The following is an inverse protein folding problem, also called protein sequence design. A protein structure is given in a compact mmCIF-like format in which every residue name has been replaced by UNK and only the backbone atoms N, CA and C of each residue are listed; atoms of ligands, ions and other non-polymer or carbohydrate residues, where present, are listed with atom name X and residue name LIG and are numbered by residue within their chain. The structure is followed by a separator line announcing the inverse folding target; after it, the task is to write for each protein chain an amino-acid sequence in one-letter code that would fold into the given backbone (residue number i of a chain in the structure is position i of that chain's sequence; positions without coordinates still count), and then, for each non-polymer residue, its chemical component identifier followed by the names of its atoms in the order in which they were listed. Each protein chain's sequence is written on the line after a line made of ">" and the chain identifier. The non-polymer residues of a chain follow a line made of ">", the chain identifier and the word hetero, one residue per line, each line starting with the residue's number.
data_IF_011892135993
#
_entry.id   IF_011892135993
#
_cell.length_a   1.000
_cell.length_b   1.000
_cell.length_c   1.000
_cell.angle_alpha   90.00
_cell.angle_beta   90.00
_cell.angle_gamma   90.00
#
_symmetry.space_group_name_H-M   'P 1'
#
loop_
_entity.id
_entity.type
_entity.pdbx_description
1 polymer ?
#
# COMPACT_ATOMS: atom_id res chain seq x y z
N UNK A 1 24.68 -17.76 -10.02
CA UNK A 1 24.35 -16.87 -9.21
C UNK A 1 22.76 -15.83 -10.00
N UNK A 2 21.66 -15.93 -9.21
CA UNK A 2 20.65 -15.45 -10.11
C UNK A 2 21.52 -14.04 -10.38
N UNK A 3 20.52 -13.52 -11.19
CA UNK A 3 20.77 -11.96 -11.68
C UNK A 3 20.01 -11.01 -10.35
N UNK A 4 20.22 -9.97 -10.14
CA UNK A 4 19.49 -8.61 -9.85
C UNK A 4 18.35 -8.83 -10.01
N UNK A 5 17.70 -9.11 -11.41
CA UNK A 5 17.11 -8.61 -12.45
C UNK A 5 16.06 -10.18 -12.12
N UNK A 6 16.41 -11.22 -11.56
CA UNK A 6 15.77 -12.46 -11.29
C UNK A 6 15.13 -12.54 -10.11
N UNK A 7 16.30 -11.99 -9.35
CA UNK A 7 15.42 -11.74 -7.94
C UNK A 7 14.19 -10.85 -7.76
N UNK A 8 14.54 -9.25 -8.98
CA UNK A 8 13.58 -8.88 -8.66
C UNK A 8 12.06 -9.18 -9.47
N UNK A 9 11.94 -9.97 -10.20
CA UNK A 9 11.44 -10.18 -10.95
C UNK A 9 10.21 -11.37 -9.98
N UNK A 10 10.81 -12.24 -9.48
CA UNK A 10 10.37 -13.10 -8.69
C UNK A 10 9.97 -12.25 -7.76
N UNK A 11 10.52 -11.41 -6.68
CA UNK A 11 9.68 -10.45 -5.61
C UNK A 11 8.63 -9.49 -6.76
N UNK A 12 8.12 -9.17 -7.46
CA UNK A 12 7.34 -8.68 -8.31
C UNK A 12 6.41 -9.61 -8.34
N UNK A 13 6.93 -10.79 -8.88
CA UNK A 13 5.14 -12.25 -8.98
C UNK A 13 4.94 -12.36 -7.69
N UNK A 14 5.90 -12.62 -6.86
CA UNK A 14 4.95 -13.07 -5.56
C UNK A 14 4.67 -11.74 -4.53
N UNK A 15 4.66 -10.28 -5.19
CA UNK A 15 3.30 -9.50 -4.30
C UNK A 15 2.38 -9.62 -5.17
N UNK A 16 2.53 -9.92 -6.15
CA UNK A 16 0.64 -9.18 -7.37
C UNK A 16 0.42 -10.86 -7.06
N UNK A 17 0.73 -11.83 -6.83
CA UNK A 17 0.18 -13.12 -6.28
C UNK A 17 -0.33 -12.85 -4.56
N UNK A 18 0.55 -12.42 -3.94
CA UNK A 18 -0.46 -11.91 -3.20
C UNK A 18 -1.64 -11.03 -2.85
N UNK A 19 -1.39 -9.97 -3.77
CA UNK A 19 -2.57 -8.99 -3.85
C UNK A 19 -3.87 -10.08 -4.71
N UNK A 20 -4.11 -10.51 -5.25
CA UNK A 20 -4.61 -11.48 -6.10
C UNK A 20 -5.44 -12.51 -4.93
N UNK A 21 -4.62 -13.09 -4.21
CA UNK A 21 -4.64 -14.15 -2.87
C UNK A 21 -5.85 -13.37 -1.66
N UNK A 22 -5.51 -12.06 -1.45
CA UNK A 22 -5.56 -11.08 -0.53
C UNK A 22 -7.12 -10.76 -1.35
N UNK A 23 -7.41 -9.96 -2.75
CA UNK A 23 -8.66 -10.10 -3.43
C UNK A 23 -9.47 -10.78 -3.08
N UNK A 24 -9.23 -12.65 -3.36
CA UNK A 24 -9.80 -13.56 -3.55
C UNK A 24 -10.33 -13.67 -2.08
N UNK A 25 -9.69 -14.18 -1.14
CA UNK A 25 -9.71 -14.75 -0.16
C UNK A 25 -11.05 -13.59 1.13
N UNK A 26 -11.26 -12.46 0.81
CA UNK A 26 -12.02 -11.04 0.95
C UNK A 26 -13.51 -11.33 0.73
N UNK A 27 -14.22 -12.16 -0.30
CA UNK A 27 -15.61 -12.30 -0.41
C UNK A 27 -16.01 -12.60 0.14
N UNK A 28 -16.60 -11.72 1.24
CA UNK A 28 -17.11 -12.27 2.73
C UNK A 28 -18.21 -10.88 2.92
N UNK A 29 -19.33 -10.93 2.69
CA UNK A 29 -20.75 -10.16 3.08
C UNK A 29 -21.12 -10.35 4.98
N UNK A 30 -20.29 -11.22 6.00
CA UNK A 30 -19.97 -11.31 7.12
C UNK A 30 -19.19 -10.55 8.02
N UNK A 31 -18.29 -9.86 7.69
CA UNK A 31 -17.68 -9.03 8.07
C UNK A 31 -18.20 -7.86 8.39
N UNK A 32 -18.64 -7.07 8.27
CA UNK A 32 -19.48 -5.51 8.03
C UNK A 32 -20.37 -5.94 9.39
N UNK A 33 -20.74 -7.49 9.92
CA UNK A 33 -21.32 -8.06 10.47
C UNK A 33 -21.03 -7.91 12.14
N UNK A 34 -19.86 -8.70 11.80
CA UNK A 34 -19.11 -9.39 13.11
C UNK A 34 -18.59 -7.62 13.50
N UNK A 35 -18.41 -6.78 13.06
CA UNK A 35 -18.03 -4.75 13.58
C UNK A 35 -18.80 -4.80 14.11
N UNK A 36 -20.53 -4.83 13.80
CA UNK A 36 -21.80 -4.25 14.55
C UNK A 36 -21.55 -4.78 15.78
N UNK A 37 -21.07 -5.92 16.09
CA UNK A 37 -20.98 -6.29 17.71
C UNK A 37 -19.67 -5.90 18.39
N UNK A 38 -18.90 -5.33 17.85
CA UNK A 38 -17.46 -4.41 18.64
C UNK A 38 -18.08 -3.32 19.00
N UNK A 39 -18.92 -2.57 17.96
CA UNK A 39 -19.00 -0.80 17.96
C UNK A 39 -19.57 -0.66 19.45
N UNK A 40 -18.82 0.08 20.22
CA UNK A 40 -19.46 0.90 21.32
C UNK A 40 -20.10 2.44 21.01
N UNK A 41 -20.37 3.54 21.57
CA UNK A 41 -20.89 4.64 21.52
C UNK A 41 -19.83 5.17 21.80
N UNK A 42 -19.21 6.56 21.47
CA UNK A 42 -18.02 7.40 21.18
C UNK A 42 -16.92 7.19 20.26
N UNK A 43 -17.74 5.62 19.85
CA UNK A 43 -16.35 4.89 18.55
C UNK A 43 -16.38 5.52 17.01
N UNK A 44 -15.28 5.86 16.57
CA UNK A 44 -15.58 6.22 15.33
C UNK A 44 -15.82 4.79 14.27
N UNK A 45 -16.53 4.88 13.02
CA UNK A 45 -16.36 4.12 12.33
C UNK A 45 -15.80 4.54 10.59
N UNK A 46 -15.07 3.95 9.97
CA UNK A 46 -14.12 4.40 8.98
C UNK A 46 -14.38 3.53 7.70
N UNK A 47 -15.36 4.03 6.50
CA UNK A 47 -15.54 3.61 5.35
C UNK A 47 -15.09 4.21 3.81
N UNK A 48 -14.06 3.68 3.02
CA UNK A 48 -14.15 3.75 1.90
C UNK A 48 -14.42 4.81 1.10
N UNK A 49 -16.03 4.72 1.49
CA UNK A 49 -16.82 5.49 0.47
C UNK A 49 -18.02 5.92 1.05
N UNK A 50 -18.84 6.74 0.73
CA UNK A 50 -20.73 7.26 1.23
C UNK A 50 -21.16 6.08 1.01
N UNK A 51 -21.34 5.20 -0.12
CA UNK A 51 -22.00 4.56 -0.25
C UNK A 51 -21.81 3.04 0.51
N UNK A 52 -20.99 2.49 0.93
CA UNK A 52 -20.60 1.95 1.98
C UNK A 52 -21.15 2.32 3.42
N UNK A 53 -20.65 3.60 3.38
CA UNK A 53 -21.05 4.26 5.18
C UNK A 53 -22.93 3.91 5.32
N UNK A 54 -23.72 4.61 4.29
CA UNK A 54 -24.98 4.79 3.96
C UNK A 54 -25.32 3.53 4.17
N UNK A 55 -24.86 2.23 3.76
CA UNK A 55 -25.43 1.01 3.81
C UNK A 55 -25.45 0.55 5.55
N UNK A 56 -24.26 0.71 5.96
CA UNK A 56 -23.86 0.14 7.58
C UNK A 56 -24.86 1.22 8.19
N UNK A 57 -24.99 2.50 8.01
CA UNK A 57 -25.78 3.36 8.94
C UNK A 57 -27.33 2.93 8.85
N UNK A 58 -27.48 2.32 8.17
CA UNK A 58 -29.01 1.64 7.67
C UNK A 58 -29.27 0.19 8.61
N UNK A 59 -28.08 -0.61 8.69
CA UNK A 59 -27.95 -1.42 9.59
C UNK A 59 -27.60 -1.12 10.72
N UNK A 60 -27.65 -0.01 11.48
CA UNK A 60 -26.99 0.09 12.87
C UNK A 60 -28.27 -0.44 13.20
N UNK A 61 -28.33 -1.01 14.88
CA UNK A 61 -28.66 -0.98 15.85
C UNK A 61 -29.38 0.16 16.75
N UNK A 62 -30.61 0.49 17.16
CA UNK A 62 -31.13 1.51 17.36
C UNK A 62 -29.97 2.01 19.08
N UNK A 63 -29.29 1.36 19.68
CA UNK A 63 -28.31 1.39 20.58
C UNK A 63 -27.50 2.54 20.26
N UNK A 64 -27.13 2.35 18.79
CA UNK A 64 -25.57 3.08 18.47
C UNK A 64 -26.01 3.93 17.32
N UNK A 65 -26.98 3.86 16.47
CA UNK A 65 -27.59 5.30 15.69
C UNK A 65 -27.38 6.70 16.81
N UNK A 66 -26.74 7.14 16.04
CA UNK A 66 -26.46 8.80 16.50
C UNK A 66 -25.76 8.86 17.75
N UNK A 67 -24.84 7.93 18.15
CA UNK A 67 -23.93 7.53 19.47
C UNK A 67 -22.21 7.01 18.85
N UNK A 68 -22.16 6.38 17.70
CA UNK A 68 -21.14 6.18 17.16
C UNK A 68 -20.36 7.69 15.98
N UNK A 69 -19.75 8.12 15.22
CA UNK A 69 -19.09 8.38 14.12
C UNK A 69 -18.79 7.68 12.98
N UNK A 70 -19.63 8.19 11.86
CA UNK A 70 -18.67 7.26 10.86
C UNK A 70 -18.35 8.07 10.10
N UNK A 71 -17.22 7.86 9.38
CA UNK A 71 -16.64 8.73 8.49
C UNK A 71 -16.38 8.47 7.14
N UNK A 72 -16.01 9.10 6.06
CA UNK A 72 -15.24 8.58 4.92
C UNK A 72 -13.90 8.98 4.90
N UNK A 73 -12.97 8.32 4.69
CA UNK A 73 -11.62 8.43 4.57
C UNK A 73 -11.15 7.79 3.54
N UNK A 74 -10.63 8.12 2.24
CA UNK A 74 -10.11 7.94 1.43
C UNK A 74 -8.64 6.63 1.65
N UNK A 75 -8.77 5.43 0.83
CA UNK A 75 -7.66 4.77 1.67
C UNK A 75 -5.88 5.15 1.50
N UNK A 76 -5.98 5.90 -0.03
CA UNK A 76 -5.10 6.36 -0.38
C UNK A 76 -3.99 7.77 0.47
N UNK A 77 -5.14 8.21 0.64
CA UNK A 77 -4.98 9.91 1.24
C UNK A 77 -4.20 9.58 2.84
N UNK A 78 -3.92 8.52 3.33
CA UNK A 78 -3.45 8.01 4.45
C UNK A 78 -2.55 9.30 4.97
N UNK A 79 -2.96 10.42 5.44
CA UNK A 79 -2.70 11.85 6.87
C UNK A 79 -3.49 11.22 7.44
N UNK A 80 -3.39 9.67 8.17
CA UNK A 80 -4.12 9.09 9.36
C UNK A 80 -3.99 10.03 10.51
N UNK A 81 -2.57 10.81 10.88
CA UNK A 81 -2.76 11.64 11.90
C UNK A 81 -3.56 12.66 11.74
N UNK A 82 -4.35 13.40 11.14
CA UNK A 82 -5.58 13.97 11.68
C UNK A 82 -6.80 13.88 11.49
N UNK A 83 -7.05 12.47 10.97
CA UNK A 83 -8.13 12.01 11.41
C UNK A 83 -8.24 11.15 12.82
N UNK A 84 -7.05 10.90 13.36
CA UNK A 84 -6.94 10.12 14.42
C UNK A 84 -6.44 10.97 15.84
N UNK A 85 -6.36 12.54 15.09
CA UNK A 85 -5.55 13.33 16.62
C UNK A 85 -6.78 13.50 17.20
N UNK A 86 -8.50 13.70 16.61
CA UNK A 86 -9.54 14.07 17.35
C UNK A 86 -9.94 12.51 17.93
N UNK A 87 -9.22 11.11 18.08
CA UNK A 87 -9.97 10.00 18.51
C UNK A 87 -9.51 10.09 19.84
N UNK A 88 -8.37 11.19 20.75
CA UNK A 88 -8.19 10.86 21.90
C UNK A 88 -9.61 11.61 22.88
N UNK A 89 -10.65 11.24 22.76
CA UNK A 89 -11.70 11.53 23.33
C UNK A 89 -12.55 9.79 23.94
N UNK A 90 -11.85 8.77 24.07
CA UNK A 90 -12.28 7.73 24.78
C UNK A 90 -12.66 6.55 23.75
N UNK A 91 -12.72 6.61 22.63
CA UNK A 91 -13.81 6.19 21.92
C UNK A 91 -12.64 5.03 20.47
N UNK A 92 -12.91 4.12 20.29
CA UNK A 92 -11.87 3.05 19.42
C UNK A 92 -12.53 3.53 17.70
N UNK A 93 -11.24 3.30 17.06
CA UNK A 93 -11.63 3.25 15.50
C UNK A 93 -11.54 2.14 14.82
N UNK A 94 -12.69 1.73 14.10
CA UNK A 94 -13.02 0.72 13.34
C UNK A 94 -12.74 0.85 12.17
N UNK A 95 -11.96 0.27 11.12
CA UNK A 95 -12.04 0.45 9.80
C UNK A 95 -12.80 -0.86 9.27
N UNK A 96 -13.73 -0.41 8.48
CA UNK A 96 -14.48 -1.38 7.44
C UNK A 96 -13.71 -2.31 6.48
N UNK A 97 -14.05 -3.00 6.72
CA UNK A 97 -12.90 -4.23 6.18
C UNK A 97 -12.89 -3.53 4.64
N UNK A 98 -13.41 -3.07 3.74
CA UNK A 98 -13.37 -2.92 2.38
C UNK A 98 -12.70 -1.51 2.16
N UNK A 99 -12.49 -0.82 3.58
CA UNK A 99 -11.56 0.04 3.44
C UNK A 99 -10.16 -0.17 3.91
N UNK A 100 -9.90 -1.34 5.01
CA UNK A 100 -8.61 -2.05 5.47
C UNK A 100 -8.56 -2.71 3.74
N UNK A 101 -9.03 -3.60 3.15
CA UNK A 101 -8.40 -3.90 1.77
C UNK A 101 -8.57 -2.58 0.74
N UNK A 102 -8.80 -1.75 0.54
CA UNK A 102 -8.74 -1.12 -0.31
C UNK A 102 -7.07 -0.39 -0.06
N UNK A 103 -6.83 0.00 1.14
CA UNK A 103 -5.91 0.64 1.77
C UNK A 103 -4.23 -0.52 1.31
N UNK A 104 -4.63 -1.80 1.78
CA UNK A 104 -3.33 -2.65 1.51
C UNK A 104 -3.02 -2.70 -0.13
N UNK A 105 -4.41 -2.70 -0.89
CA UNK A 105 -4.38 -2.93 -2.50
C UNK A 105 -3.37 -1.33 -2.72
N UNK A 106 -4.00 -0.50 -2.11
CA UNK A 106 -3.13 1.30 -2.45
C UNK A 106 -2.20 1.05 -2.76
N UNK A 107 -1.41 0.64 -1.03
CA UNK A 107 -0.20 0.18 -0.42
C UNK A 107 0.84 -0.42 -1.20
N UNK A 108 0.77 -1.27 -1.71
CA UNK A 108 1.26 -2.66 -2.24
C UNK A 108 1.60 -1.82 -4.33
N UNK A 109 0.19 -1.52 -4.35
CA UNK A 109 1.19 -0.91 -6.05
C UNK A 109 1.74 0.64 -6.00
N UNK A 110 1.40 1.43 -4.74
CA UNK A 110 2.55 2.20 -4.39
C UNK A 110 3.97 1.56 -4.33
N UNK A 111 4.30 0.80 -3.24
CA UNK A 111 5.13 0.22 -3.66
C UNK A 111 5.88 -0.27 -4.40
N UNK A 112 4.79 -1.07 -5.21
CA UNK A 112 5.19 -1.80 -6.39
C UNK A 112 5.88 -0.47 -7.76
N UNK A 113 4.95 0.79 -7.47
CA UNK A 113 5.34 1.92 -8.60
C UNK A 113 6.57 2.56 -7.90
N UNK A 114 7.14 2.61 -6.90
CA UNK A 114 8.44 2.89 -6.13
C UNK A 114 9.61 2.18 -6.99
N UNK A 115 9.43 0.39 -6.57
CA UNK A 115 10.25 -0.29 -7.42
C UNK A 115 10.95 -0.48 -9.21
N UNK A 116 9.62 -0.50 -9.94
CA UNK A 116 9.74 0.36 -11.24
C UNK A 116 10.78 1.76 -11.14
N UNK A 117 10.13 2.44 -10.79
CA UNK A 117 11.10 4.28 -10.47
C UNK A 117 12.52 3.51 -10.57
N UNK A 118 13.24 2.98 -9.24
CA UNK A 118 14.12 2.57 -9.00
C UNK A 118 14.90 1.85 -9.64
N UNK A 119 14.30 0.34 -10.16
CA UNK A 119 14.41 0.11 -11.17
C UNK A 119 15.19 1.02 -12.50
N UNK A 120 14.23 1.61 -12.90
CA UNK A 120 14.67 2.02 -14.24
C UNK A 120 15.54 2.91 -14.06
N UNK A 121 15.88 3.68 -12.42
CA UNK A 121 16.85 4.42 -11.74
C UNK A 121 18.45 3.89 -12.35
N UNK A 122 18.48 2.73 -11.56
CA UNK A 122 20.03 1.97 -11.85
C UNK A 122 20.15 1.36 -13.10
N UNK A 123 19.13 1.48 -14.11
CA UNK A 123 19.30 0.97 -15.36
C UNK A 123 19.82 1.72 -16.17
N UNK A 124 19.79 3.43 -15.81
CA UNK A 124 20.36 4.63 -16.27
C UNK A 124 21.66 4.80 -15.48
N UNK A 125 21.66 4.92 -14.49
CA UNK A 125 23.37 4.61 -13.83
C UNK A 125 24.38 3.50 -14.19
N UNK A 126 23.59 2.40 -14.58
CA UNK A 126 24.73 1.17 -14.17
C UNK A 126 24.79 0.67 -15.95
N UNK A 127 23.67 1.34 -17.32
CA UNK A 127 23.54 1.36 -18.54
C UNK A 127 24.59 2.21 -19.00
N UNK A 128 25.04 3.89 -18.53
CA UNK A 128 26.05 4.43 -18.98
C UNK A 128 27.18 4.29 -18.94
N UNK A 129 28.22 2.85 -18.11
CA UNK A 129 29.24 3.17 -18.46
C UNK A 129 29.70 2.18 -20.21
N UNK A 130 29.37 2.73 -21.01
CA UNK A 130 30.07 2.49 -21.90
C UNK A 130 31.74 1.94 -21.94
N UNK A 131 32.21 0.91 -21.74
CA UNK A 131 33.18 0.03 -21.97
C UNK A 131 33.91 0.77 -22.99
N UNK A 132 34.04 1.67 -23.58
CA UNK A 132 34.73 2.80 -24.11
C UNK A 132 36.07 3.65 -24.39
N UNK A 133 36.62 3.17 -23.16
CA UNK A 133 38.00 3.66 -23.21
C UNK A 133 38.61 2.21 -22.85
N UNK A 134 39.15 2.08 -23.91
CA UNK A 134 40.66 1.20 -23.80
C UNK A 134 41.57 1.41 -24.02
N UNK A 135 42.44 1.83 -22.90
CA UNK A 135 43.92 2.22 -23.19
C UNK A 135 44.80 1.81 -24.06
N UNK A 136 44.59 2.66 -25.28
CA UNK A 136 45.49 3.39 -26.17
C UNK A 136 47.18 2.71 -25.79
N UNK A 137 47.57 1.68 -25.61
CA UNK A 137 48.99 0.99 -25.30
C UNK A 137 49.78 1.78 -26.14
N UNK A 138 49.77 2.94 -26.65
CA UNK A 138 51.23 4.08 -27.23
C UNK A 138 52.41 3.15 -26.66
N UNK A 139 53.03 1.53 -27.17
CA UNK A 139 53.93 1.35 -27.43
C UNK A 139 55.29 2.55 -27.86
N UNK A 140 55.51 3.66 -26.56
CA UNK A 140 56.54 4.13 -26.78
C UNK A 140 58.06 3.87 -26.36
N UNK A 141 58.96 3.00 -26.77
CA UNK A 141 60.20 2.47 -26.08
C UNK A 141 61.00 4.26 -26.49
N UNK A 142 61.43 4.31 -25.39
CA UNK A 142 62.39 5.71 -25.43
C UNK A 142 63.50 5.06 -25.86
N UNK A 143 64.38 5.44 -27.07
CA UNK A 143 65.47 5.28 -27.56
C UNK A 143 66.57 6.05 -26.87
N UNK A 144 67.39 5.82 -25.57
CA UNK A 144 68.42 6.23 -25.28
C UNK A 144 69.17 5.34 -24.66
N UNK A 145 70.49 5.26 -25.27
CA UNK A 145 71.84 5.13 -25.44
C UNK A 145 71.90 3.77 -24.36
#
# INVERSE_FOLDING_TARGET
>A
MTSTNERMATIHGMLKSNLELLESGLRGTGRSTDMMHHVEPGDIVVFPSSQTLEQFRRMLPPRLRGKCRLEVVQPDEMHLGNALKNVIRGGTVHFDHSWVQAYWVSSIDCQLGHFQSFNKFLEEVHGGRRDDEKPERTNEVPAWQ
#
